data_IF_404664824569
#
_entry.id   IF_404664824569
#
_cell.length_a   1.000
_cell.length_b   1.000
_cell.length_c   1.000
_cell.angle_alpha   90.00
_cell.angle_beta   90.00
_cell.angle_gamma   90.00
#
_symmetry.space_group_name_H-M   'P 1'
#
loop_
_entity.id
_entity.type
_entity.pdbx_description
1 polymer ?
#
# COMPACT_ATOMS: atom_id res chain seq x y z
N UNK A 1 -7.75 33.88 -2.61
CA UNK A 1 -7.30 33.07 -3.81
C UNK A 1 -5.85 33.36 -4.64
N UNK A 2 -5.30 33.16 -3.89
CA UNK A 2 -4.06 33.00 -4.76
C UNK A 2 -3.68 31.29 -5.46
N UNK A 3 -3.82 31.06 -6.66
CA UNK A 3 -3.99 29.99 -7.09
C UNK A 3 -2.41 29.66 -6.79
N UNK A 4 -2.09 28.58 -7.09
CA UNK A 4 -1.08 28.03 -6.81
C UNK A 4 -0.29 27.72 -8.45
N UNK A 5 -0.20 28.75 -9.09
CA UNK A 5 0.11 29.69 -10.45
C UNK A 5 1.62 28.83 -10.71
N UNK A 6 2.25 27.96 -10.40
CA UNK A 6 3.74 27.63 -10.63
C UNK A 6 3.67 28.42 -12.03
N UNK A 7 4.19 29.48 -12.47
CA UNK A 7 4.59 30.27 -13.37
C UNK A 7 5.33 29.58 -14.61
N UNK A 8 5.36 28.98 -15.49
CA UNK A 8 6.33 28.12 -16.13
C UNK A 8 7.74 29.11 -16.95
N UNK A 9 7.82 30.32 -16.43
CA UNK A 9 8.80 31.32 -16.04
C UNK A 9 9.74 31.01 -15.22
N UNK A 10 9.45 30.26 -14.34
CA UNK A 10 10.43 30.25 -13.06
C UNK A 10 11.28 28.81 -12.72
N UNK A 11 10.64 27.87 -14.09
CA UNK A 11 11.63 26.58 -14.03
C UNK A 11 13.49 26.84 -14.29
N UNK A 12 14.09 27.00 -13.06
CA UNK A 12 15.24 27.26 -13.56
C UNK A 12 15.90 26.62 -15.12
N UNK A 13 17.18 26.89 -15.45
CA UNK A 13 18.09 26.73 -16.74
C UNK A 13 17.98 25.57 -16.63
N UNK A 14 18.41 24.89 -15.46
CA UNK A 14 18.84 23.74 -15.19
C UNK A 14 17.63 22.86 -15.28
N UNK A 15 16.91 23.01 -14.70
CA UNK A 15 15.61 21.71 -14.90
C UNK A 15 14.90 21.83 -16.04
N UNK A 16 15.36 22.82 -17.12
CA UNK A 16 14.91 22.58 -18.68
C UNK A 16 16.03 21.91 -19.52
N UNK A 17 17.06 22.16 -19.14
CA UNK A 17 18.35 21.71 -19.43
C UNK A 17 18.38 20.01 -19.24
N UNK A 18 17.80 19.54 -18.18
CA UNK A 18 17.65 18.34 -17.72
C UNK A 18 16.15 17.30 -18.04
N UNK A 19 15.31 18.10 -18.60
CA UNK A 19 14.07 17.69 -19.17
C UNK A 19 14.45 16.56 -20.36
N UNK A 20 15.42 16.15 -20.82
CA UNK A 20 15.58 14.90 -21.83
C UNK A 20 16.16 14.13 -20.90
N UNK A 21 16.65 14.17 -20.01
CA UNK A 21 16.89 12.85 -19.06
C UNK A 21 16.05 12.78 -18.28
N UNK A 22 15.19 13.97 -17.74
CA UNK A 22 14.07 13.68 -16.93
C UNK A 22 13.08 12.42 -17.87
N UNK A 23 13.09 12.82 -19.13
CA UNK A 23 11.71 12.46 -20.12
C UNK A 23 12.47 10.73 -20.07
N UNK A 24 13.68 10.31 -20.26
CA UNK A 24 14.45 9.03 -20.46
C UNK A 24 14.12 8.20 -19.24
N UNK A 25 14.31 8.94 -17.97
CA UNK A 25 14.27 8.51 -16.47
C UNK A 25 12.43 7.87 -16.73
N UNK A 26 11.69 9.03 -16.82
CA UNK A 26 10.26 8.91 -16.64
C UNK A 26 9.84 7.57 -17.63
N UNK A 27 9.96 7.94 -19.23
CA UNK A 27 9.97 6.58 -20.27
C UNK A 27 10.47 4.97 -19.21
N UNK A 28 11.72 4.85 -18.97
CA UNK A 28 12.26 3.98 -18.15
C UNK A 28 11.28 3.39 -16.90
N UNK A 29 10.75 4.51 -15.84
CA UNK A 29 9.89 3.98 -15.10
C UNK A 29 9.06 3.86 -15.45
N UNK A 30 7.66 4.68 -16.27
CA UNK A 30 6.11 4.43 -16.72
C UNK A 30 6.00 3.84 -17.48
N UNK A 31 7.41 2.81 -18.27
CA UNK A 31 7.33 1.89 -19.54
C UNK A 31 8.14 0.93 -18.59
N UNK A 32 7.43 -0.38 -18.08
CA UNK A 32 8.36 -1.59 -18.52
C UNK A 32 9.03 -2.15 -19.15
N UNK A 33 10.33 -2.45 -19.63
CA UNK A 33 10.64 -3.10 -20.74
C UNK A 33 10.62 -4.49 -20.73
N UNK A 34 10.12 -5.32 -20.91
CA UNK A 34 9.82 -6.59 -20.16
C UNK A 34 10.72 -7.31 -21.10
N UNK A 35 11.74 -6.93 -22.18
CA UNK A 35 11.84 -7.82 -23.22
C UNK A 35 13.58 -8.04 -22.56
N UNK A 36 13.50 -9.71 -22.61
CA UNK A 36 14.49 -10.17 -23.29
C UNK A 36 13.92 -10.98 -24.29
N UNK A 37 12.72 -11.94 -24.08
CA UNK A 37 12.68 -12.61 -25.69
C UNK A 37 11.03 -12.82 -26.26
N UNK A 38 10.20 -11.25 -25.84
CA UNK A 38 8.51 -11.37 -26.25
C UNK A 38 8.62 -10.69 -26.83
N UNK A 39 7.81 -10.08 -27.84
CA UNK A 39 7.29 -8.85 -28.48
C UNK A 39 7.40 -7.69 -27.65
N UNK A 40 7.85 -6.64 -27.68
CA UNK A 40 7.86 -5.73 -26.97
C UNK A 40 6.39 -4.63 -27.24
N UNK A 41 5.60 -5.03 -26.02
CA UNK A 41 4.09 -4.70 -25.49
C UNK A 41 4.85 -3.82 -24.32
N UNK A 42 5.33 -2.44 -24.59
CA UNK A 42 5.44 -1.47 -23.47
C UNK A 42 4.22 -1.60 -22.29
N UNK A 43 4.40 -2.13 -21.27
CA UNK A 43 3.23 -2.27 -20.00
C UNK A 43 3.95 -1.22 -19.08
N UNK A 44 2.76 -0.27 -18.88
CA UNK A 44 2.98 0.66 -18.00
C UNK A 44 2.82 0.30 -16.53
N UNK A 45 3.26 0.57 -15.51
CA UNK A 45 3.67 0.63 -14.24
C UNK A 45 2.27 0.86 -13.67
N UNK A 46 1.73 0.13 -12.37
CA UNK A 46 0.28 0.74 -11.82
C UNK A 46 0.64 1.94 -12.00
N UNK A 47 -0.50 2.51 -12.32
CA UNK A 47 -1.59 4.42 -11.85
C UNK A 47 -1.90 4.42 -10.49
N UNK A 48 -1.11 5.23 -9.62
CA UNK A 48 -2.16 5.29 -8.39
C UNK A 48 -2.80 7.02 -8.33
N UNK A 49 -3.99 7.32 -8.60
CA UNK A 49 -4.85 8.48 -8.65
C UNK A 49 -4.75 8.86 -6.54
N UNK A 50 -4.69 10.04 -6.47
CA UNK A 50 -5.01 10.54 -5.36
C UNK A 50 -6.02 11.54 -5.65
N UNK A 51 -7.33 11.18 -5.25
CA UNK A 51 -8.54 11.58 -5.01
C UNK A 51 -9.12 12.82 -4.52
N UNK A 52 -9.11 12.42 -2.97
CA UNK A 52 -9.54 13.55 -1.81
C UNK A 52 -9.51 12.94 -0.97
N UNK A 53 -8.74 13.84 0.12
CA UNK A 53 -8.32 14.15 1.42
C UNK A 53 -9.51 13.78 2.72
N UNK A 54 -10.68 13.88 2.04
CA UNK A 54 -12.14 13.37 2.71
C UNK A 54 -12.60 12.53 3.48
N UNK A 55 -12.17 12.03 4.72
CA UNK A 55 -12.85 10.32 5.27
C UNK A 55 -13.52 10.62 6.80
N UNK A 56 -14.36 9.51 6.83
CA UNK A 56 -15.52 9.56 7.81
C UNK A 56 -14.67 9.08 8.77
N UNK A 57 -13.80 8.44 8.74
CA UNK A 57 -12.75 7.90 9.86
C UNK A 57 -11.59 8.59 10.55
N UNK A 58 -11.27 9.06 11.44
CA UNK A 58 -10.05 9.66 12.34
C UNK A 58 -9.26 8.50 13.02
N UNK A 59 -8.14 7.38 12.15
CA UNK A 59 -7.61 6.51 12.68
C UNK A 59 -6.50 7.03 13.34
N UNK A 60 -6.03 6.71 14.09
CA UNK A 60 -4.96 6.75 15.09
C UNK A 60 -3.52 7.38 14.20
N UNK A 61 -3.58 6.07 13.27
CA UNK A 61 -2.09 6.42 12.81
C UNK A 61 -2.31 6.84 11.58
N UNK A 62 -3.54 7.01 11.15
CA UNK A 62 -3.61 7.43 9.69
C UNK A 62 -2.55 8.88 9.40
N UNK A 63 -2.07 8.86 8.17
CA UNK A 63 -0.79 10.14 7.96
C UNK A 63 -1.34 10.66 7.14
N UNK A 64 -2.51 10.44 6.45
CA UNK A 64 -3.56 11.62 5.90
C UNK A 64 -3.94 12.42 6.68
N UNK A 65 -4.90 12.01 7.40
CA UNK A 65 -5.63 12.63 8.99
C UNK A 65 -4.46 13.73 9.43
N UNK A 66 -3.21 12.99 9.86
CA UNK A 66 -2.35 13.75 10.55
C UNK A 66 -1.47 14.90 9.80
N UNK A 67 -1.46 14.97 8.62
CA UNK A 67 -0.67 15.73 7.71
C UNK A 67 -1.53 16.29 6.94
N UNK A 68 -2.46 16.10 6.84
CA UNK A 68 -3.47 16.83 5.73
C UNK A 68 -2.97 17.34 4.87
N UNK A 69 -3.15 18.66 5.98
CA UNK A 69 -2.51 20.52 5.30
C UNK A 69 -1.50 20.13 4.68
N UNK A 70 -0.07 19.38 5.13
CA UNK A 70 0.89 19.22 4.46
C UNK A 70 0.86 18.72 2.82
N UNK A 71 0.00 17.87 3.27
CA UNK A 71 -0.13 16.75 1.60
C UNK A 71 -1.37 17.14 0.59
N UNK A 72 -2.44 17.65 1.40
CA UNK A 72 -2.86 18.64 0.46
C UNK A 72 -3.22 19.62 0.42
N UNK A 73 -2.85 20.99 1.30
CA UNK A 73 -3.09 22.24 1.76
C UNK A 73 -4.08 22.29 2.13
N UNK A 74 -4.82 23.51 2.49
CA UNK A 74 -6.06 23.91 2.74
C UNK A 74 -7.60 24.00 2.01
N UNK A 75 -6.81 23.89 0.51
CA UNK A 75 -8.26 23.99 -0.37
C UNK A 75 -8.00 22.88 -1.60
N UNK A 76 -7.13 22.01 -1.21
CA UNK A 76 -6.37 21.34 -2.62
C UNK A 76 -7.77 20.41 -3.32
N UNK A 77 -8.76 19.92 -2.78
CA UNK A 77 -9.89 19.34 -3.43
C UNK A 77 -10.84 20.25 -4.05
N UNK A 78 -10.82 20.15 -5.45
CA UNK A 78 -11.68 20.32 -6.16
C UNK A 78 -11.86 19.51 -7.12
N UNK A 79 -13.59 18.74 -6.87
CA UNK A 79 -14.27 17.96 -7.49
C UNK A 79 -14.32 18.45 -9.02
N UNK A 80 -14.99 19.05 -9.59
CA UNK A 80 -14.94 20.19 -10.89
C UNK A 80 -13.53 19.35 -11.75
N UNK A 81 -12.81 20.00 -11.44
CA UNK A 81 -10.85 20.06 -11.88
C UNK A 81 -10.68 17.93 -11.88
N UNK A 82 -11.04 17.59 -10.68
CA UNK A 82 -10.63 16.10 -10.42
C UNK A 82 -11.39 15.33 -11.56
N UNK A 83 -12.37 15.66 -11.63
CA UNK A 83 -13.78 14.98 -13.02
C UNK A 83 -12.67 15.31 -14.27
N UNK A 84 -12.28 16.59 -14.74
CA UNK A 84 -11.74 17.44 -15.87
C UNK A 84 -10.77 16.52 -16.12
N UNK A 85 -9.69 16.50 -15.24
CA UNK A 85 -8.42 15.96 -15.12
C UNK A 85 -8.09 14.42 -14.98
N UNK A 86 -9.37 13.95 -14.56
CA UNK A 86 -9.40 12.47 -14.83
C UNK A 86 -9.36 12.18 -15.94
N UNK A 87 -10.37 12.68 -16.80
CA UNK A 87 -10.88 12.50 -18.26
C UNK A 87 -9.42 12.76 -19.47
N UNK A 88 -9.09 13.60 -19.09
CA UNK A 88 -7.62 14.27 -19.68
C UNK A 88 -6.71 12.92 -19.86
N UNK A 89 -7.01 12.32 -18.48
CA UNK A 89 -5.84 11.24 -17.78
C UNK A 89 -5.88 10.15 -18.42
N UNK A 90 -7.31 9.37 -18.62
CA UNK A 90 -7.46 8.27 -19.07
C UNK A 90 -7.72 8.31 -20.79
N UNK A 91 -7.60 9.49 -21.45
CA UNK A 91 -7.19 9.78 -22.45
C UNK A 91 -5.19 9.40 -23.10
N UNK A 92 -5.29 10.12 -22.06
CA UNK A 92 -3.76 9.60 -22.37
C UNK A 92 -2.86 8.57 -21.64
N UNK A 93 -3.99 7.71 -21.05
CA UNK A 93 -3.52 6.34 -20.82
C UNK A 93 -3.93 5.39 -21.97
N UNK A 94 -5.44 5.49 -22.98
CA UNK A 94 -5.38 5.18 -24.20
C UNK A 94 -4.51 5.02 -24.95
N UNK A 95 -4.21 6.50 -25.18
CA UNK A 95 -3.01 6.81 -26.59
C UNK A 95 -1.74 6.05 -26.06
N UNK A 96 -1.42 6.24 -25.15
CA UNK A 96 -0.07 5.49 -24.66
C UNK A 96 -0.11 3.63 -24.69
N UNK A 97 -1.30 2.65 -24.79
CA UNK A 97 -1.66 1.84 -25.33
C UNK A 97 -1.47 1.00 -23.91
N UNK A 98 -2.05 1.46 -22.40
CA UNK A 98 -2.02 1.19 -21.43
C UNK A 98 -2.61 0.06 -20.66
N UNK A 99 -2.54 -0.52 -19.79
CA UNK A 99 -3.00 -1.83 -18.98
C UNK A 99 -2.92 -1.54 -17.65
N UNK A 100 -2.65 -0.46 -17.45
CA UNK A 100 -2.30 -0.28 -15.87
C UNK A 100 -3.03 -0.86 -14.77
N UNK A 101 -3.18 -1.89 -13.43
CA UNK A 101 -3.74 -1.67 -12.60
C UNK A 101 -3.96 -0.50 -11.99
N UNK A 102 -5.16 0.56 -11.99
CA UNK A 102 -5.51 1.44 -11.40
C UNK A 102 -5.61 1.36 -9.32
N UNK A 103 -5.07 2.00 -8.97
CA UNK A 103 -5.28 2.03 -7.58
C UNK A 103 -6.21 3.64 -7.51
N UNK A 104 -7.18 3.68 -6.32
CA UNK A 104 -7.55 4.67 -6.30
C UNK A 104 -7.15 4.99 -4.82
N UNK A 105 -6.55 6.04 -4.58
CA UNK A 105 -6.05 6.38 -3.27
C UNK A 105 -7.41 8.08 -2.99
N UNK A 106 -7.94 7.76 -1.62
CA UNK A 106 -8.08 8.82 -1.12
C UNK A 106 -8.43 8.65 0.35
N UNK A 107 -9.14 9.66 1.32
CA UNK A 107 -9.39 9.48 2.41
C UNK A 107 -10.18 8.12 2.56
N UNK A 108 -11.64 8.17 2.54
CA UNK A 108 -12.57 7.53 2.25
C UNK A 108 -13.57 7.81 0.59
N UNK A 109 -13.22 6.77 -0.29
CA UNK A 109 -13.66 7.37 -1.80
C UNK A 109 -14.92 7.02 -1.94
N UNK A 110 -15.35 5.83 -0.87
CA UNK A 110 -16.87 5.19 -1.15
C UNK A 110 -17.79 6.35 0.24
N UNK A 111 -17.37 6.52 0.22
CA UNK A 111 -18.08 7.93 1.54
C UNK A 111 -18.41 9.24 0.84
N UNK A 112 -17.73 9.47 -0.72
CA UNK A 112 -17.73 10.52 -0.91
C UNK A 112 -18.65 10.19 -2.72
N UNK A 113 -19.42 11.48 -2.76
CA UNK A 113 -19.80 11.56 -4.08
C UNK A 113 -18.96 11.77 -5.35
N UNK A 114 -18.01 12.24 -4.83
CA UNK A 114 -16.89 12.37 -6.15
C UNK A 114 -15.99 10.72 -6.64
N UNK A 115 -16.06 10.00 -5.60
CA UNK A 115 -16.15 8.74 -5.47
C UNK A 115 -16.82 7.81 -6.44
N UNK A 116 -17.39 7.95 -6.22
CA UNK A 116 -18.20 7.17 -7.15
C UNK A 116 -18.46 8.23 -8.69
N UNK A 117 -18.71 8.98 -8.70
CA UNK A 117 -18.25 9.98 -10.18
C UNK A 117 -16.82 9.78 -10.77
N UNK A 118 -16.02 9.29 -10.34
CA UNK A 118 -14.75 8.74 -10.33
C UNK A 118 -14.55 7.55 -11.03
N UNK A 119 -15.40 6.63 -10.68
CA UNK A 119 -16.01 5.30 -11.25
C UNK A 119 -16.38 5.11 -12.35
N UNK A 120 -17.90 6.06 -12.29
CA UNK A 120 -18.95 6.27 -13.23
C UNK A 120 -17.56 7.19 -14.85
N UNK A 121 -16.97 8.03 -14.35
CA UNK A 121 -16.07 8.25 -15.76
C UNK A 121 -14.66 7.47 -15.61
N UNK A 122 -14.79 6.82 -15.23
CA UNK A 122 -13.85 5.57 -15.95
C UNK A 122 -14.65 3.99 -16.47
N UNK A 123 -15.61 4.13 -16.30
CA UNK A 123 -16.69 3.10 -16.91
C UNK A 123 -16.77 3.82 -18.28
N UNK A 124 -17.55 4.85 -18.30
CA UNK A 124 -18.15 5.72 -19.50
C UNK A 124 -16.44 5.93 -20.28
N UNK A 125 -15.04 5.92 -20.10
CA UNK A 125 -14.20 5.69 -20.82
C UNK A 125 -14.05 5.09 -21.47
N UNK A 126 -14.27 3.80 -20.60
CA UNK A 126 -13.49 2.29 -20.79
C UNK A 126 -14.64 1.32 -21.96
N UNK A 127 -15.54 1.74 -21.44
CA UNK A 127 -16.24 1.12 -21.91
C UNK A 127 -16.78 0.12 -23.50
N UNK A 128 -16.57 1.46 -24.54
CA UNK A 128 -16.61 0.94 -25.84
C UNK A 128 -15.15 1.31 -26.79
N UNK A 129 -14.32 0.81 -25.41
CA UNK A 129 -12.50 0.78 -25.80
C UNK A 129 -12.61 -1.43 -26.06
N UNK A 130 -11.65 -1.64 -26.94
CA UNK A 130 -11.29 -2.83 -26.67
C UNK A 130 -10.14 -3.37 -25.66
N UNK A 131 -10.95 -4.62 -25.28
CA UNK A 131 -10.36 -5.28 -24.03
C UNK A 131 -8.83 -4.96 -23.84
N UNK A 132 -8.07 -5.16 -24.74
CA UNK A 132 -6.79 -4.64 -24.25
C UNK A 132 -6.34 -3.33 -24.26
N UNK A 133 -7.02 -2.17 -24.64
CA UNK A 133 -7.36 -0.99 -24.21
C UNK A 133 -7.51 -0.24 -22.48
N UNK A 134 -8.09 -1.53 -21.57
CA UNK A 134 -8.65 -1.81 -20.78
C UNK A 134 -7.87 -1.70 -19.61
N UNK A 135 -8.13 -1.42 -18.05
CA UNK A 135 -7.14 -0.94 -17.10
C UNK A 135 -7.07 -2.93 -16.97
N UNK A 136 -6.13 -3.57 -15.90
CA UNK A 136 -6.01 -4.38 -15.53
C UNK A 136 -6.86 -4.58 -14.81
N UNK A 137 -7.34 -4.12 -14.08
CA UNK A 137 -8.06 -3.97 -12.55
C UNK A 137 -7.87 -2.39 -11.99
N UNK A 138 -9.22 -2.06 -11.03
CA UNK A 138 -9.04 -0.94 -10.38
C UNK A 138 -9.43 -1.36 -9.06
N UNK A 139 -8.15 -0.79 -8.00
CA UNK A 139 -8.53 -1.70 -6.51
C UNK A 139 -8.45 -0.18 -5.47
N UNK A 140 -9.19 0.06 -4.67
CA UNK A 140 -9.63 0.87 -3.70
C UNK A 140 -9.40 0.48 -2.33
N UNK A 141 -8.39 0.82 -2.30
CA UNK A 141 -8.26 0.83 -0.11
C UNK A 141 -9.71 1.17 0.56
N UNK A 142 -10.38 0.86 1.29
CA UNK A 142 -11.51 0.98 1.76
C UNK A 142 -11.87 0.80 2.97
N UNK A 143 -12.19 1.56 3.99
CA UNK A 143 -12.76 1.42 5.52
C UNK A 143 -13.87 0.63 5.44
N UNK A 144 -14.49 0.02 5.00
CA UNK A 144 -15.67 -0.35 4.79
C UNK A 144 -17.37 0.34 5.17
N UNK A 145 -17.34 1.37 5.64
CA UNK A 145 -18.42 1.76 6.53
C UNK A 145 -19.52 1.74 5.81
N UNK A 146 -19.45 1.89 4.35
CA UNK A 146 -20.28 1.81 3.25
C UNK A 146 -21.28 0.60 3.80
N UNK A 147 -21.07 -0.82 4.12
CA UNK A 147 -21.25 -1.91 4.85
C UNK A 147 -22.90 -1.43 5.70
N UNK A 148 -22.73 -0.26 6.49
CA UNK A 148 -23.60 0.01 7.26
C UNK A 148 -24.91 0.31 7.01
N UNK A 149 -24.70 0.85 5.46
CA UNK A 149 -26.26 1.37 4.76
C UNK A 149 -26.40 0.51 3.58
N UNK A 150 -27.76 0.03 3.34
CA UNK A 150 -27.69 -0.76 2.41
C UNK A 150 -27.96 -0.18 0.60
N UNK A 151 -28.44 1.16 1.07
CA UNK A 151 -28.44 2.13 -0.44
C UNK A 151 -26.97 2.47 -0.92
N UNK A 152 -26.07 2.21 0.21
CA UNK A 152 -24.61 2.64 -0.05
C UNK A 152 -23.99 0.68 -0.49
N UNK A 153 -24.16 -0.28 -0.01
CA UNK A 153 -23.67 -1.41 -0.87
C UNK A 153 -24.66 -1.40 -2.19
N UNK A 154 -25.71 -1.12 -2.34
CA UNK A 154 -26.37 -1.49 -3.42
C UNK A 154 -25.92 -0.01 -4.51
N UNK A 155 -25.43 0.72 -4.57
CA UNK A 155 -24.75 1.61 -5.30
C UNK A 155 -22.97 0.88 -5.72
N UNK A 156 -22.56 0.68 -4.57
CA UNK A 156 -20.86 -0.25 -5.23
C UNK A 156 -21.47 -1.37 -6.00
N UNK A 157 -22.40 -1.79 -5.77
CA UNK A 157 -22.57 -3.17 -6.45
C UNK A 157 -23.41 -2.79 -7.95
N UNK A 158 -23.93 -1.62 -7.79
CA UNK A 158 -24.22 -1.27 -9.26
C UNK A 158 -23.12 -1.07 -10.46
N UNK A 159 -21.92 -0.17 -9.36
CA UNK A 159 -20.97 0.29 -10.21
C UNK A 159 -20.05 -1.16 -10.57
N UNK A 160 -19.87 -1.73 -9.58
CA UNK A 160 -18.94 -2.96 -9.95
C UNK A 160 -19.60 -3.96 -11.09
N UNK A 161 -21.17 -4.08 -11.10
CA UNK A 161 -21.45 -4.34 -12.21
C UNK A 161 -21.22 -4.27 -13.48
N UNK A 162 -21.41 -2.94 -13.65
CA UNK A 162 -20.68 -2.17 -14.80
C UNK A 162 -19.43 -2.38 -15.30
N UNK A 163 -18.41 -2.01 -14.67
CA UNK A 163 -17.19 -2.17 -14.36
C UNK A 163 -16.91 -3.65 -15.01
N UNK A 164 -17.20 -4.88 -14.25
CA UNK A 164 -16.94 -6.21 -14.67
C UNK A 164 -17.84 -6.74 -16.04
N UNK A 165 -18.78 -6.05 -16.20
CA UNK A 165 -19.27 -6.37 -17.60
C UNK A 165 -18.27 -5.55 -18.64
N UNK A 166 -17.65 -5.03 -18.55
CA UNK A 166 -16.62 -4.31 -19.57
C UNK A 166 -15.35 -5.56 -19.02
N UNK A 167 -15.04 -6.80 -18.39
CA UNK A 167 -14.00 -6.85 -18.00
C UNK A 167 -12.99 -6.34 -17.47
N UNK A 168 -13.67 -5.58 -16.29
CA UNK A 168 -12.52 -4.44 -15.46
C UNK A 168 -12.77 -5.08 -14.01
N UNK A 169 -12.48 -5.64 -13.05
CA UNK A 169 -12.31 -6.22 -12.23
C UNK A 169 -12.18 -5.05 -11.23
N UNK A 170 -13.26 -4.71 -10.03
CA UNK A 170 -13.36 -3.53 -8.87
C UNK A 170 -12.71 -4.53 -7.74
N UNK A 171 -11.88 -4.28 -7.43
CA UNK A 171 -10.79 -4.70 -6.41
C UNK A 171 -10.90 -4.00 -5.04
N UNK A 172 -11.88 -4.19 -4.07
CA UNK A 172 -11.91 -3.29 -3.03
C UNK A 172 -10.91 -4.35 -1.58
N UNK A 173 -9.95 -3.63 -1.50
CA UNK A 173 -9.52 -3.99 0.00
C UNK A 173 -9.72 -3.35 1.38
N UNK A 174 -10.01 -3.90 1.77
CA UNK A 174 -10.87 -4.07 3.57
C UNK A 174 -10.09 -3.73 4.38
N UNK A 175 -9.75 -2.07 4.45
CA UNK A 175 -9.02 -1.91 5.49
C UNK A 175 -9.96 -1.62 7.19
N UNK A 176 -9.85 -2.67 7.43
CA UNK A 176 -10.40 -2.98 8.61
C UNK A 176 -9.74 -3.92 9.82
N UNK A 177 -9.51 -3.15 10.80
CA UNK A 177 -8.88 -3.78 12.01
C UNK A 177 -9.69 -5.02 12.96
N UNK A 178 -10.81 -5.00 12.61
CA UNK A 178 -11.47 -5.66 13.44
C UNK A 178 -12.28 -5.25 14.76
N UNK A 179 -13.09 -6.50 15.64
CA UNK A 179 -14.15 -5.58 16.66
C UNK A 179 -13.25 -5.18 17.73
N UNK A 180 -12.02 -5.75 18.17
CA UNK A 180 -11.42 -5.63 19.27
C UNK A 180 -10.56 -4.49 19.08
N UNK A 181 -10.42 -4.03 17.87
CA UNK A 181 -9.50 -2.90 17.52
C UNK A 181 -10.28 -1.40 16.88
N UNK A 182 -11.55 -1.77 16.99
CA UNK A 182 -12.49 -0.68 16.46
C UNK A 182 -12.16 0.80 17.13
N UNK A 183 -11.22 1.24 18.54
CA UNK A 183 -11.19 2.21 19.19
C UNK A 183 -9.67 2.97 18.46
N UNK A 184 -8.99 2.19 17.30
CA UNK A 184 -8.11 2.71 16.31
C UNK A 184 -8.75 3.46 15.20
N UNK A 185 -10.08 3.08 15.26
CA UNK A 185 -10.82 4.12 13.84
C UNK A 185 -11.94 5.04 14.19
N UNK A 186 -11.83 5.79 15.14
CA UNK A 186 -12.58 6.33 15.71
C UNK A 186 -13.82 6.90 14.37
N UNK A 187 -15.51 7.27 14.23
CA UNK A 187 -15.75 8.09 13.61
C UNK A 187 -15.07 9.30 13.89
N UNK A 188 -15.00 10.13 12.91
CA UNK A 188 -15.12 11.82 12.82
C UNK A 188 -16.44 12.48 12.86
N UNK A 189 -16.50 13.22 13.82
CA UNK A 189 -18.03 13.99 14.19
C UNK A 189 -17.99 15.45 13.69
N UNK A 190 -16.71 16.22 13.78
CA UNK A 190 -16.61 17.47 13.61
C UNK A 190 -16.11 17.54 11.73
N UNK A 191 -16.96 16.97 10.56
CA UNK A 191 -16.39 17.33 9.36
C UNK A 191 -17.34 18.32 8.72
N UNK A 192 -17.45 19.39 7.94
CA UNK A 192 -18.28 20.30 7.37
C UNK A 192 -18.78 19.51 6.42
N UNK A 193 -18.78 18.17 6.54
CA UNK A 193 -19.44 17.26 5.35
C UNK A 193 -20.25 16.09 5.80
N UNK A 194 -21.45 16.20 5.96
CA UNK A 194 -21.56 14.80 6.92
C UNK A 194 -21.35 13.29 5.81
N UNK A 195 -20.24 12.64 5.69
CA UNK A 195 -19.99 11.63 5.10
C UNK A 195 -20.44 10.13 5.66
N UNK A 196 -21.47 10.54 6.41
CA UNK A 196 -22.06 9.12 6.81
C UNK A 196 -20.97 8.74 8.07
N UNK A 197 -22.10 7.63 8.87
CA UNK A 197 -21.12 6.96 9.91
C UNK A 197 -22.54 5.89 10.04
N UNK A 198 -22.12 4.60 10.92
CA UNK A 198 -23.30 3.86 11.49
C UNK A 198 -22.86 3.02 12.30
N UNK A 199 -23.36 2.41 13.13
CA UNK A 199 -23.25 1.37 13.67
C UNK A 199 -22.27 0.00 13.36
N UNK A 200 -20.98 0.01 13.87
CA UNK A 200 -20.15 -1.45 13.83
C UNK A 200 -20.29 -2.25 14.51
N UNK A 201 -21.69 -3.24 14.69
CA UNK A 201 -22.03 -3.60 15.23
C UNK A 201 -22.08 -5.35 14.29
N UNK A 202 -22.59 -6.59 15.50
CA UNK A 202 -22.09 -7.37 14.31
C UNK A 202 -22.95 -7.64 13.57
N UNK A 203 -24.20 -7.20 13.40
CA UNK A 203 -24.85 -7.05 12.00
C UNK A 203 -23.66 -6.42 11.02
N UNK A 204 -23.45 -5.51 11.32
CA UNK A 204 -22.05 -4.76 10.15
C UNK A 204 -20.96 -5.71 10.22
N UNK A 205 -20.24 -6.12 11.25
CA UNK A 205 -19.67 -7.36 10.40
C UNK A 205 -19.57 -8.54 9.66
N UNK A 206 -21.06 -9.02 9.55
CA UNK A 206 -21.00 -10.05 9.66
C UNK A 206 -21.49 -9.66 8.12
N UNK A 207 -21.59 -8.69 7.28
CA UNK A 207 -21.93 -8.48 6.39
C UNK A 207 -20.65 -7.67 5.39
N UNK A 208 -19.63 -7.45 6.23
CA UNK A 208 -18.20 -6.91 5.35
C UNK A 208 -17.46 -8.87 5.43
N UNK A 209 -18.08 -9.80 5.91
CA UNK A 209 -17.35 -11.14 5.42
C UNK A 209 -18.15 -11.65 4.54
N UNK A 210 -19.61 -11.47 4.70
CA UNK A 210 -20.23 -12.15 3.60
C UNK A 210 -19.78 -11.46 2.17
N UNK A 211 -19.84 -9.68 2.32
CA UNK A 211 -19.52 -9.49 1.16
C UNK A 211 -17.65 -9.81 0.52
N UNK A 212 -16.96 -9.81 1.50
CA UNK A 212 -15.70 -10.56 1.25
C UNK A 212 -15.49 -12.13 0.73
N UNK A 213 -16.32 -12.44 1.35
CA UNK A 213 -16.73 -13.81 1.01
C UNK A 213 -16.99 -13.87 -0.96
N UNK A 214 -18.50 -12.98 -1.22
CA UNK A 214 -18.70 -12.98 -2.40
C UNK A 214 -18.17 -12.32 -3.70
N UNK A 215 -16.73 -11.69 -3.14
CA UNK A 215 -16.28 -10.96 -3.98
C UNK A 215 -14.48 -11.53 -3.92
N UNK A 216 -14.40 -12.42 -3.11
CA UNK A 216 -13.10 -12.83 -2.82
C UNK A 216 -12.21 -11.78 -2.47
N UNK A 217 -12.33 -10.71 -1.81
CA UNK A 217 -11.60 -9.81 -1.46
C UNK A 217 -10.39 -10.15 -0.30
N UNK A 218 -9.94 -9.15 -0.15
CA UNK A 218 -8.76 -9.46 1.23
C UNK A 218 -9.33 -8.63 2.36
N UNK A 219 -8.81 -8.96 3.45
CA UNK A 219 -8.65 -8.73 4.83
C UNK A 219 -7.44 -7.55 5.32
N UNK A 220 -7.56 -6.46 5.73
CA UNK A 220 -6.02 -5.70 5.41
C UNK A 220 -6.05 -4.76 6.70
N UNK A 221 -6.01 -5.65 8.03
CA UNK A 221 -5.97 -4.88 9.44
C UNK A 221 -4.50 -4.58 9.43
N UNK A 222 -4.56 -3.33 10.36
CA UNK A 222 -3.00 -2.89 11.13
C UNK A 222 -2.82 -2.91 11.96
N UNK A 223 -1.72 -3.54 12.07
CA UNK A 223 -1.18 -3.97 13.63
C UNK A 223 -0.31 -2.37 13.91
N UNK A 224 -1.04 -2.11 15.14
CA UNK A 224 -0.66 -0.76 15.63
C UNK A 224 -0.58 -1.24 16.94
N UNK A 225 0.70 -0.30 17.06
CA UNK A 225 1.40 -0.25 18.86
C UNK A 225 0.45 -0.51 19.94
N UNK A 226 -0.30 0.89 19.88
CA UNK A 226 -1.51 0.12 20.90
C UNK A 226 -2.88 -0.84 20.22
N UNK A 227 -2.82 -1.43 21.71
CA UNK A 227 -4.04 -2.33 21.79
C UNK A 227 -3.16 -4.10 21.08
N UNK A 228 -2.03 -4.12 21.01
CA UNK A 228 -1.08 -4.97 20.60
C UNK A 228 -1.17 -6.23 21.04
N UNK A 229 -1.42 -5.90 22.66
CA UNK A 229 -1.44 -7.25 23.70
C UNK A 229 -3.30 -7.68 23.36
N UNK A 230 -4.38 -6.98 22.65
CA UNK A 230 -5.19 -7.85 22.00
C UNK A 230 -5.58 -8.12 20.57
N UNK A 231 -4.17 -7.97 20.12
CA UNK A 231 -4.45 -8.78 18.72
C UNK A 231 -4.35 -10.35 18.85
N UNK A 232 -4.13 -11.39 19.61
CA UNK A 232 -3.95 -13.22 19.14
C UNK A 232 -5.65 -12.89 19.44
N UNK A 233 -6.35 -12.41 20.47
CA UNK A 233 -7.98 -12.24 20.62
C UNK A 233 -8.68 -12.28 18.98
N UNK A 234 -8.19 -10.92 18.87
CA UNK A 234 -8.48 -10.03 17.62
C UNK A 234 -8.58 -11.17 16.09
N UNK A 235 -7.26 -11.34 15.97
CA UNK A 235 -6.75 -12.77 15.03
C UNK A 235 -7.77 -13.94 15.33
N UNK A 236 -7.95 -14.60 16.58
CA UNK A 236 -8.74 -15.61 16.55
C UNK A 236 -10.36 -15.62 16.33
N UNK A 237 -10.76 -14.07 16.42
CA UNK A 237 -11.86 -13.76 15.97
C UNK A 237 -12.31 -13.57 14.76
N UNK A 238 -11.36 -12.80 13.94
CA UNK A 238 -10.99 -13.34 12.74
C UNK A 238 -11.44 -14.20 11.83
N UNK A 239 -10.73 -15.31 12.25
CA UNK A 239 -10.60 -16.51 11.61
C UNK A 239 -11.94 -17.60 11.78
N UNK A 240 -12.48 -17.00 12.98
CA UNK A 240 -13.63 -17.47 13.32
C UNK A 240 -14.57 -17.33 12.75
N UNK A 241 -14.93 -15.84 11.83
CA UNK A 241 -15.38 -15.23 10.94
C UNK A 241 -14.94 -15.96 9.65
N UNK A 242 -13.96 -16.04 9.29
CA UNK A 242 -13.78 -16.05 8.35
C UNK A 242 -14.05 -17.77 7.68
N UNK A 243 -13.94 -18.75 8.69
CA UNK A 243 -14.03 -19.91 8.84
C UNK A 243 -15.68 -20.13 8.28
N UNK A 244 -16.75 -19.27 9.47
CA UNK A 244 -17.92 -18.97 9.17
C UNK A 244 -18.44 -18.58 7.83
N UNK A 245 -18.32 -17.76 7.18
CA UNK A 245 -18.30 -17.64 5.59
C UNK A 245 -17.44 -17.50 4.61
N UNK A 246 -16.54 -19.12 5.30
CA UNK A 246 -16.36 -20.05 3.83
C UNK A 246 -14.62 -19.20 3.26
N UNK A 247 -14.23 -17.74 3.66
CA UNK A 247 -12.92 -17.23 3.14
C UNK A 247 -11.74 -18.22 3.66
N UNK A 248 -10.90 -17.95 2.74
CA UNK A 248 -9.61 -19.14 2.97
C UNK A 248 -8.88 -17.97 4.03
N UNK A 249 -8.31 -19.08 5.04
CA UNK A 249 -7.69 -18.81 6.17
C UNK A 249 -6.34 -17.64 6.21
N UNK A 250 -5.82 -17.60 4.85
CA UNK A 250 -4.74 -16.93 4.68
C UNK A 250 -5.09 -15.17 3.70
N UNK A 251 -6.81 -15.42 3.79
CA UNK A 251 -6.53 -13.83 2.83
C UNK A 251 -7.02 -13.00 4.08
N UNK A 252 -5.89 -12.61 4.74
CA UNK A 252 -5.58 -11.89 5.69
C UNK A 252 -4.55 -11.06 5.56
N UNK A 253 -4.29 -10.05 5.24
CA UNK A 253 -2.93 -9.12 4.88
C UNK A 253 -2.17 -8.28 5.97
N UNK A 254 -1.79 -8.82 7.01
CA UNK A 254 -1.26 -8.17 8.24
C UNK A 254 0.15 -7.64 8.27
N UNK A 255 -0.24 -6.18 8.31
CA UNK A 255 1.39 -5.04 8.57
C UNK A 255 1.14 -4.35 9.56
N UNK A 256 2.37 -4.41 10.15
CA UNK A 256 2.79 -3.38 11.40
C UNK A 256 2.35 -1.58 10.94
N UNK A 257 1.54 -1.10 11.69
CA UNK A 257 1.97 0.58 11.15
C UNK A 257 2.89 1.04 11.87
N UNK A 258 4.10 1.55 10.91
CA UNK A 258 5.38 1.74 10.90
C UNK A 258 5.88 3.61 10.86
N UNK A 259 5.09 4.09 11.04
CA UNK A 259 5.17 5.64 11.76
C UNK A 259 4.91 6.08 12.57
N UNK A 260 4.80 5.38 13.61
CA UNK A 260 5.27 5.78 15.19
C UNK A 260 6.66 4.78 15.88
N UNK A 261 6.57 5.51 16.81
CA UNK A 261 7.68 4.80 17.97
C UNK A 261 6.66 3.47 18.20
N UNK A 262 7.50 2.44 18.64
CA UNK A 262 7.31 1.02 19.35
C UNK A 262 8.09 1.38 20.60
N UNK A 263 7.73 0.97 21.74
CA UNK A 263 7.57 0.53 23.49
C UNK A 263 8.61 -0.59 22.62
N UNK A 264 9.25 -0.78 24.52
CA UNK A 264 9.50 -2.53 24.28
C UNK A 264 8.31 -3.24 24.95
N UNK A 265 7.83 -2.92 25.34
CA UNK A 265 6.92 -3.86 25.85
C UNK A 265 5.71 -3.95 24.45
N UNK A 266 5.45 -3.10 23.58
CA UNK A 266 4.72 -3.25 22.44
C UNK A 266 5.28 -4.16 21.60
N UNK A 267 7.00 -4.13 21.32
CA UNK A 267 7.50 -4.63 20.63
C UNK A 267 7.16 -6.15 21.02
N UNK A 268 7.48 -6.55 22.42
CA UNK A 268 6.93 -7.89 22.97
C UNK A 268 6.02 -8.64 23.06
N UNK A 269 4.77 -7.64 22.93
CA UNK A 269 3.67 -7.87 22.73
C UNK A 269 2.93 -8.66 21.36
N UNK A 270 3.82 -7.64 20.20
CA UNK A 270 3.96 -8.09 18.55
C UNK A 270 4.74 -9.30 18.66
N UNK A 271 5.72 -9.88 19.44
CA UNK A 271 6.50 -11.31 19.40
C UNK A 271 5.58 -12.22 19.80
N UNK A 272 5.45 -11.68 20.92
CA UNK A 272 3.78 -13.05 21.58
C UNK A 272 2.69 -13.33 20.21
N UNK A 273 2.48 -12.21 19.54
CA UNK A 273 1.46 -12.66 18.39
C UNK A 273 1.79 -13.13 17.21
N UNK A 274 3.35 -13.01 16.75
CA UNK A 274 3.85 -13.71 16.14
C UNK A 274 3.99 -14.90 16.11
N UNK A 275 4.54 -15.32 17.34
CA UNK A 275 4.19 -16.95 18.15
C UNK A 275 2.65 -17.36 17.53
N UNK A 276 1.79 -16.96 18.36
CA UNK A 276 0.33 -16.97 18.12
C UNK A 276 -0.02 -17.66 16.38
N UNK A 277 0.72 -16.71 15.95
CA UNK A 277 0.42 -16.68 14.17
C UNK A 277 1.01 -18.42 13.85
N UNK A 278 2.45 -18.15 14.32
CA UNK A 278 3.59 -19.54 13.93
C UNK A 278 2.41 -20.80 14.35
N UNK A 279 1.89 -20.86 15.66
CA UNK A 279 1.29 -21.92 16.16
C UNK A 279 -0.11 -22.09 15.60
N UNK A 280 -0.46 -21.41 15.45
CA UNK A 280 -1.88 -21.28 14.42
C UNK A 280 -1.38 -22.14 12.74
N UNK A 281 -0.51 -21.53 12.36
CA UNK A 281 -0.15 -22.32 11.13
C UNK A 281 0.16 -23.70 10.75
N UNK A 282 1.15 -23.88 12.17
CA UNK A 282 1.23 -25.10 12.84
C UNK A 282 0.14 -26.28 12.31
N UNK A 283 -1.16 -25.91 12.90
CA UNK A 283 -2.42 -26.45 13.23
C UNK A 283 -2.92 -26.68 11.64
N UNK A 284 -3.04 -25.65 11.10
CA UNK A 284 -3.30 -25.61 9.53
C UNK A 284 -2.96 -26.46 9.04
N UNK A 285 -1.49 -26.64 8.63
CA UNK A 285 -0.50 -27.47 8.12
C UNK A 285 -0.31 -28.84 8.89
N UNK A 286 -1.63 -29.38 9.51
CA UNK A 286 -1.36 -30.82 10.25
C UNK A 286 0.00 -31.13 10.78
N UNK A 287 0.65 -30.24 11.73
CA UNK A 287 2.06 -30.95 12.22
C UNK A 287 2.85 -30.85 11.43
N UNK A 288 2.96 -30.52 10.39
CA UNK A 288 3.82 -31.13 8.92
C UNK A 288 4.82 -29.85 9.12
N UNK A 289 6.29 -30.14 9.35
CA UNK A 289 7.29 -29.05 9.00
C UNK A 289 7.56 -28.43 7.38
N UNK A 290 7.52 -29.06 6.74
CA UNK A 290 7.56 -29.33 5.54
C UNK A 290 6.89 -28.31 4.73
N UNK A 291 5.59 -28.84 4.71
CA UNK A 291 3.78 -27.65 4.52
C UNK A 291 3.96 -26.51 5.46
N UNK A 292 4.45 -26.20 6.57
CA UNK A 292 4.81 -24.81 7.68
C UNK A 292 6.14 -24.06 6.90
N UNK A 293 6.94 -24.42 6.11
CA UNK A 293 7.92 -24.35 5.21
C UNK A 293 7.72 -23.58 4.00
N UNK A 294 6.58 -24.61 3.44
CA UNK A 294 6.48 -23.96 2.16
C UNK A 294 5.48 -23.01 1.89
N UNK A 295 4.27 -23.73 3.20
CA UNK A 295 3.64 -22.01 3.49
C UNK A 295 3.99 -20.89 3.34
N UNK A 296 4.93 -20.53 4.45
CA UNK A 296 5.62 -19.26 4.78
C UNK A 296 6.19 -19.04 3.64
N UNK A 297 7.12 -19.48 2.64
CA UNK A 297 7.57 -19.14 1.88
C UNK A 297 6.97 -18.92 0.62
N UNK A 298 5.49 -18.96 0.31
CA UNK A 298 4.60 -18.91 -0.91
C UNK A 298 4.12 -16.74 -0.32
N UNK A 299 4.54 -17.38 0.97
CA UNK A 299 3.87 -15.62 1.08
C UNK A 299 2.48 -15.84 1.41
N UNK A 300 1.73 -14.64 0.75
CA UNK A 300 0.35 -14.44 0.60
C UNK A 300 0.12 -13.61 2.07
N UNK A 301 -1.42 -14.04 2.21
CA UNK A 301 -1.94 -13.01 3.22
C UNK A 301 -0.87 -12.77 5.10
N UNK A 302 -0.02 -14.02 5.07
CA UNK A 302 0.80 -13.82 6.41
C UNK A 302 2.37 -13.63 6.00
N UNK A 303 2.14 -12.27 4.74
CA UNK A 303 3.16 -11.65 4.28
C UNK A 303 4.49 -11.48 5.34
N UNK A 304 3.86 -10.45 6.50
CA UNK A 304 4.75 -10.22 7.96
C UNK A 304 5.41 -10.76 8.32
N UNK A 305 5.21 -12.94 8.09
CA UNK A 305 6.30 -14.06 8.55
C UNK A 305 7.30 -14.24 6.83
N UNK A 306 6.49 -14.09 6.06
CA UNK A 306 7.34 -14.18 4.53
C UNK A 306 8.51 -13.21 4.30
N UNK A 307 8.39 -12.36 4.71
CA UNK A 307 8.96 -11.42 4.12
C UNK A 307 10.48 -11.74 4.56
N UNK A 308 11.15 -12.15 5.30
CA UNK A 308 12.63 -12.21 6.24
C UNK A 308 12.88 -13.25 5.25
N UNK A 309 12.65 -14.47 4.08
CA UNK A 309 12.98 -15.16 4.11
C UNK A 309 12.75 -15.25 2.51
N UNK A 310 11.83 -14.70 1.86
CA UNK A 310 11.29 -14.55 0.25
C UNK A 310 12.11 -12.74 -0.02
N UNK A 311 12.12 -11.84 0.69
CA UNK A 311 12.48 -10.95 0.57
C UNK A 311 13.79 -10.96 -0.61
N UNK A 312 14.28 -10.12 -1.99
CA UNK A 312 15.30 -10.51 -2.94
C UNK A 312 16.46 -9.84 -2.13
N UNK A 313 16.51 -9.04 -1.10
CA UNK A 313 17.29 -8.46 -0.05
C UNK A 313 18.54 -7.49 -0.75
N UNK A 314 17.99 -7.14 -2.16
CA UNK A 314 18.45 -5.70 -2.76
C UNK A 314 17.76 -4.73 -3.09
N UNK A 315 16.75 -4.48 -2.55
CA UNK A 315 15.10 -3.70 -3.11
C UNK A 315 14.88 -3.02 -1.56
N UNK A 316 14.61 -2.32 -2.19
CA UNK A 316 12.92 -1.81 -1.23
C UNK A 316 11.82 -2.65 -1.03
N UNK A 317 11.18 -3.00 -0.40
CA UNK A 317 9.84 -3.73 -0.78
C UNK A 317 8.90 -2.92 -0.89
N UNK A 318 9.00 -1.54 -0.88
CA UNK A 318 7.97 -0.69 -1.59
C UNK A 318 7.46 -0.62 -2.56
N UNK A 319 6.36 -0.29 -2.80
CA UNK A 319 6.13 0.09 -4.31
C UNK A 319 6.22 0.99 -5.15
N UNK A 320 6.80 1.89 -4.73
CA UNK A 320 7.41 3.31 -5.16
C UNK A 320 8.42 2.81 -6.49
N UNK A 321 8.76 2.09 -7.04
CA UNK A 321 9.28 1.77 -8.10
C UNK A 321 8.51 1.13 -8.75
N UNK A 322 7.49 0.45 -8.86
CA UNK A 322 6.10 -0.13 -9.49
C UNK A 322 5.17 0.93 -10.06
N UNK A 323 5.00 1.87 -9.36
CA UNK A 323 3.60 2.87 -9.66
C UNK A 323 3.85 3.99 -10.19
N UNK A 324 3.55 4.88 -10.46
CA UNK A 324 3.41 6.63 -10.21
C UNK A 324 2.43 6.95 -9.92
N UNK A 325 2.05 8.00 -8.72
CA UNK A 325 0.96 8.71 -8.13
C UNK A 325 0.69 9.96 -8.85
N UNK A 326 -0.29 10.08 -9.23
CA UNK A 326 -0.90 11.82 -10.12
C UNK A 326 -1.90 12.35 -8.66
N UNK A 327 -2.08 13.59 -8.10
CA UNK A 327 -3.18 13.83 -7.86
C UNK A 327 -4.14 14.60 -8.73
N UNK A 328 -4.99 14.04 -8.57
CA UNK A 328 -6.10 14.79 -9.57
C UNK A 328 -6.58 16.01 -9.60
N UNK A 329 -6.70 16.75 -8.54
CA UNK A 329 -7.13 18.06 -8.53
C UNK A 329 -6.05 19.22 -9.10
N UNK A 330 -4.96 18.52 -9.32
CA UNK A 330 -3.61 19.86 -9.66
C UNK A 330 -2.47 18.88 -11.13
N UNK A 331 -3.21 17.59 -11.03
CA UNK A 331 -2.55 16.83 -11.85
C UNK A 331 -0.92 16.91 -11.36
N UNK A 332 -0.12 17.14 -10.08
CA UNK A 332 1.10 16.46 -9.47
C UNK A 332 1.22 15.28 -9.69
N UNK A 333 2.89 15.10 -9.83
CA UNK A 333 2.81 13.67 -9.56
C UNK A 333 4.15 13.69 -8.62
N UNK A 334 3.92 12.33 -7.59
CA UNK A 334 4.81 12.40 -6.56
C UNK A 334 5.30 11.02 -6.67
N UNK A 335 5.83 10.72 -5.83
CA UNK A 335 6.86 8.73 -5.97
C UNK A 335 5.50 7.82 -5.63
N UNK A 336 4.71 8.32 -5.05
CA UNK A 336 3.41 7.33 -4.08
C UNK A 336 3.05 8.32 -3.62
N UNK A 337 1.58 7.43 -2.95
CA UNK A 337 0.24 8.40 -2.43
C UNK A 337 1.18 8.91 -0.58
N UNK A 338 2.19 8.28 0.03
CA UNK A 338 2.39 8.67 0.60
C UNK A 338 3.43 9.41 1.22
N UNK A 339 4.07 9.83 -0.18
CA UNK A 339 5.05 11.03 0.03
C UNK A 339 4.54 12.11 -1.51
N UNK A 340 3.46 12.40 -1.17
CA UNK A 340 2.52 13.38 -1.58
C UNK A 340 2.27 14.84 -0.94
N UNK A 341 3.94 14.74 -0.31
CA UNK A 341 4.14 16.26 0.26
C UNK A 341 4.83 17.04 -0.43
N UNK A 342 4.86 18.44 -0.41
CA UNK A 342 5.27 19.40 -1.31
C UNK A 342 6.57 19.14 -1.69
N UNK A 343 7.65 18.60 -0.90
CA UNK A 343 8.69 18.23 -1.25
C UNK A 343 9.16 17.31 -2.35
N UNK A 344 8.21 16.52 -2.32
CA UNK A 344 8.57 15.34 -3.27
C UNK A 344 7.70 15.72 -4.41
N UNK A 345 7.23 16.76 -4.91
CA UNK A 345 6.55 16.86 -5.98
C UNK A 345 7.66 16.47 -7.40
N UNK A 346 7.63 15.96 -7.90
CA UNK A 346 8.80 15.66 -9.26
C UNK A 346 8.54 16.21 -10.91
N UNK A 347 7.10 16.66 -10.81
CA UNK A 347 6.70 17.08 -12.57
C UNK A 347 5.17 17.30 -12.02
N UNK A 348 4.31 17.23 -12.92
CA UNK A 348 3.19 17.53 -13.35
C UNK A 348 2.62 17.19 -15.15
N UNK A 349 1.64 16.64 -14.90
CA UNK A 349 0.67 16.27 -16.38
C UNK A 349 0.39 17.69 -16.65
N UNK A 350 0.54 18.77 -17.90
CA UNK A 350 -0.44 19.28 -18.08
C UNK A 350 -0.63 19.00 -19.83
N UNK A 351 -2.04 19.98 -19.94
CA UNK A 351 -2.62 19.57 -21.37
C UNK A 351 -1.47 20.82 -22.71
N UNK A 352 -1.79 20.38 -23.39
CA UNK A 352 -1.24 21.06 -24.84
C UNK A 352 -2.32 21.94 -25.30
N UNK A 353 -2.04 22.43 -26.56
CA UNK A 353 -3.29 22.93 -27.29
C UNK A 353 -4.07 22.21 -27.75
N UNK A 354 -4.20 21.17 -27.28
CA UNK A 354 -4.96 20.33 -28.62
C UNK A 354 -5.91 19.23 -26.99
N UNK A 355 -5.61 19.69 -25.94
CA UNK A 355 -5.93 18.79 -24.84
C UNK A 355 -4.96 18.01 -24.66
N UNK A 356 -4.08 17.54 -25.01
CA UNK A 356 -3.24 16.55 -24.81
C UNK A 356 -1.97 16.66 -23.57
N UNK A 357 -2.30 15.64 -22.72
CA UNK A 357 -1.16 15.98 -21.71
C UNK A 357 0.48 15.06 -22.11
N UNK A 358 1.29 16.12 -21.21
CA UNK A 358 2.32 15.95 -21.38
C UNK A 358 3.05 15.79 -19.73
N UNK A 359 4.45 15.21 -19.53
CA UNK A 359 5.14 15.41 -18.66
C UNK A 359 5.63 16.90 -18.72
N UNK A 360 5.40 17.89 -17.40
CA UNK A 360 6.54 18.87 -17.27
C UNK A 360 7.45 18.41 -15.86
N UNK A 361 8.64 18.09 -15.97
CA UNK A 361 9.98 18.12 -15.50
C UNK A 361 10.01 19.33 -13.75
N UNK A 362 9.91 19.19 -12.90
CA UNK A 362 10.32 20.14 -11.77
C UNK A 362 11.38 19.29 -11.03
N UNK A 363 11.93 18.49 -10.68
CA UNK A 363 12.75 18.22 -10.08
C UNK A 363 13.31 16.84 -10.37
N UNK A 364 14.10 16.47 -11.57
CA UNK A 364 14.56 15.38 -12.07
C UNK A 364 15.28 14.22 -10.94
N UNK A 365 16.10 15.56 -10.22
CA UNK A 365 17.27 14.80 -9.38
C UNK A 365 16.32 13.64 -8.34
N UNK A 366 15.55 14.45 -7.56
CA UNK A 366 14.54 13.59 -6.94
C UNK A 366 13.59 12.42 -7.47
N UNK A 367 13.31 12.82 -8.66
CA UNK A 367 12.75 11.51 -9.31
C UNK A 367 13.95 10.36 -9.52
N UNK A 368 14.80 10.72 -10.05
CA UNK A 368 16.20 9.75 -9.97
C UNK A 368 16.70 9.39 -9.01
N UNK A 369 16.87 10.31 -7.66
CA UNK A 369 16.92 9.94 -6.36
C UNK A 369 15.61 8.98 -5.68
N UNK A 370 14.47 8.78 -5.73
CA UNK A 370 13.63 8.07 -4.96
C UNK A 370 13.49 6.92 -5.94
N UNK A 371 13.61 6.69 -7.55
CA UNK A 371 13.36 5.31 -8.04
C UNK A 371 14.84 4.38 -8.35
N UNK A 372 15.82 5.34 -7.75
CA UNK A 372 16.63 4.29 -8.04
C UNK A 372 17.54 4.12 -6.48
N UNK A 373 16.77 4.64 -5.14
CA UNK A 373 16.75 4.20 -3.89
C UNK A 373 16.91 2.75 -3.68
N UNK A 374 17.78 2.20 -3.03
CA UNK A 374 18.01 0.53 -2.23
C UNK A 374 18.45 0.95 -0.55
N UNK A 375 18.10 -0.37 -0.54
CA UNK A 375 18.94 -0.20 1.26
C UNK A 375 20.39 -0.19 1.33
N UNK A 376 21.16 -0.17 0.39
CA UNK A 376 22.73 -0.19 0.27
C UNK A 376 23.05 1.68 -0.19
N UNK A 377 21.94 2.04 -0.57
CA UNK A 377 22.16 3.99 -0.83
C UNK A 377 22.09 5.09 0.58
N UNK A 378 20.78 3.64 1.75
CA UNK A 378 20.48 4.42 2.91
C UNK A 378 21.93 3.77 4.36
N UNK A 379 22.36 4.55 4.64
CA UNK A 379 23.83 4.37 5.42
C UNK A 379 23.86 3.38 6.71
N UNK A 380 23.04 3.74 7.27
CA UNK A 380 22.38 2.66 8.19
C UNK A 380 22.35 1.52 7.83
N UNK A 381 20.80 1.17 6.98
CA UNK A 381 20.65 0.21 6.19
C UNK A 381 21.70 -0.75 5.37
N UNK A 382 22.49 0.19 4.90
CA UNK A 382 24.22 -0.63 4.13
C UNK A 382 24.51 -1.03 5.27
N UNK A 383 25.02 -0.85 6.49
CA UNK A 383 26.02 -1.12 7.76
C UNK A 383 25.01 -2.66 8.44
N UNK A 384 23.74 -2.66 8.38
CA UNK A 384 23.14 -3.60 8.89
C UNK A 384 23.33 -4.83 8.35
N UNK A 385 23.42 -5.77 9.91
CA UNK A 385 23.82 -7.09 9.56
C UNK A 385 22.86 -8.46 9.18
N UNK A 386 21.93 -7.81 9.19
CA UNK A 386 20.35 -8.26 8.51
C UNK A 386 19.80 -7.76 7.44
N UNK A 387 20.32 -6.57 6.80
CA UNK A 387 19.84 -6.00 5.68
C UNK A 387 19.30 -6.46 4.44
N UNK A 388 19.68 -8.39 4.31
CA UNK A 388 18.95 -8.81 3.73
C UNK A 388 17.74 -9.63 3.91
N UNK A 389 17.31 -9.61 5.23
CA UNK A 389 16.30 -10.04 5.96
C UNK A 389 15.17 -8.95 6.26
N UNK A 390 15.79 -7.98 6.40
CA UNK A 390 14.99 -6.83 6.79
C UNK A 390 14.01 -6.18 5.30
N UNK A 391 12.72 -6.54 5.34
CA UNK A 391 11.85 -6.11 4.18
C UNK A 391 11.81 -4.01 3.56
N UNK A 392 12.54 -3.41 4.66
CA UNK A 392 13.20 -1.88 4.88
C UNK A 392 11.88 -1.42 5.16
N UNK A 393 12.31 0.17 5.94
CA UNK A 393 11.05 1.07 5.83
C UNK A 393 10.12 1.26 5.01
N UNK A 394 8.75 1.83 5.35
CA UNK A 394 7.91 2.67 4.14
C UNK A 394 8.54 4.29 4.25
N UNK A 395 8.98 5.03 3.19
CA UNK A 395 10.00 5.84 2.63
C UNK A 395 8.79 7.40 3.32
N UNK A 396 8.19 7.00 2.89
CA UNK A 396 7.33 8.34 3.61
C UNK A 396 6.60 8.13 5.60
N UNK A 397 6.75 7.12 5.89
CA UNK A 397 6.60 6.54 7.20
C UNK A 397 7.85 7.02 7.18
N UNK A 398 9.42 6.94 7.24
CA UNK A 398 10.62 7.47 7.45
C UNK A 398 10.12 9.26 7.53
N UNK A 399 10.40 9.81 6.87
CA UNK A 399 9.89 10.87 6.27
C UNK A 399 8.89 12.05 7.73
N UNK A 400 7.90 11.04 7.24
CA UNK A 400 6.89 11.16 8.66
C UNK A 400 7.58 11.78 10.08
N UNK A 401 8.38 10.53 10.60
CA UNK A 401 8.83 10.60 11.69
C UNK A 401 10.42 11.20 11.86
N UNK A 402 10.94 11.37 10.60
CA UNK A 402 12.52 12.07 11.09
C UNK A 402 12.15 13.24 10.18
N UNK A 403 11.63 13.29 9.25
CA UNK A 403 11.74 14.73 8.10
C UNK A 403 13.23 14.12 7.14
N UNK A 404 13.68 12.98 7.07
CA UNK A 404 14.68 12.51 6.35
C UNK A 404 13.76 10.87 5.87
N UNK A 405 13.15 10.68 4.34
CA UNK A 405 12.84 9.48 4.12
C UNK A 405 13.97 8.89 3.97
N UNK A 406 15.56 9.25 4.27
CA UNK A 406 16.90 7.97 4.01
C UNK A 406 16.92 7.60 5.30
N UNK A 407 16.19 8.16 6.59
CA UNK A 407 16.61 7.76 7.67
C UNK A 407 15.68 6.84 8.29
N UNK A 408 15.82 4.94 8.62
CA UNK A 408 15.12 4.68 9.17
C UNK A 408 14.79 5.09 10.68
N UNK A 409 13.38 4.43 10.96
CA UNK A 409 13.09 4.75 12.24
C UNK A 409 13.43 3.58 13.36
N UNK A 410 14.12 4.16 14.32
CA UNK A 410 14.97 3.28 15.11
C UNK A 410 14.16 2.45 15.85
N UNK A 411 12.65 2.62 16.43
CA UNK A 411 12.13 1.51 16.87
C UNK A 411 11.42 0.69 15.85
N UNK A 412 11.17 0.95 14.97
CA UNK A 412 10.24 0.00 13.96
C UNK A 412 11.88 -0.62 13.29
N UNK A 413 13.25 -0.28 13.63
CA UNK A 413 14.07 -1.24 13.29
C UNK A 413 14.06 -2.40 14.52
N UNK A 414 14.10 -1.93 15.36
CA UNK A 414 14.15 -3.05 16.75
C UNK A 414 13.44 -4.07 16.58
N UNK A 415 11.34 -3.52 15.97
CA UNK A 415 10.13 -3.69 15.90
C UNK A 415 10.68 -5.26 15.04
N UNK A 416 11.56 -5.25 13.57
CA UNK A 416 11.40 -5.82 12.57
C UNK A 416 12.80 -7.00 12.84
N UNK A 417 13.91 -6.31 13.55
CA UNK A 417 14.66 -7.47 14.26
C UNK A 417 13.86 -8.54 15.17
N UNK A 418 13.12 -7.78 15.97
CA UNK A 418 13.21 -8.72 16.65
C UNK A 418 11.72 -9.98 16.26
N UNK A 419 11.01 -9.53 14.97
CA UNK A 419 10.08 -10.55 14.97
C UNK A 419 10.92 -11.24 14.00
N UNK A 420 12.28 -11.09 13.52
CA UNK A 420 12.64 -11.50 12.73
C UNK A 420 13.45 -12.98 13.43
N UNK A 421 13.93 -12.38 14.26
CA UNK A 421 14.36 -13.59 15.59
C UNK A 421 13.59 -14.50 16.22
N UNK A 422 11.52 -13.82 16.17
CA UNK A 422 10.84 -14.70 16.95
C UNK A 422 10.75 -15.37 15.88
N UNK A 423 10.73 -15.34 14.37
CA UNK A 423 10.14 -15.92 13.33
C UNK A 423 11.01 -16.94 13.54
N UNK A 424 12.17 -17.22 13.09
CA UNK A 424 13.55 -18.10 13.42
C UNK A 424 13.47 -18.93 14.50
N UNK A 425 13.22 -18.49 15.53
CA UNK A 425 12.91 -19.63 17.07
C UNK A 425 11.15 -20.03 16.87
N UNK A 426 10.37 -19.73 16.07
CA UNK A 426 9.31 -20.51 16.10
C UNK A 426 9.41 -21.68 15.14
N UNK A 427 10.18 -21.03 13.42
CA UNK A 427 10.62 -22.33 12.81
C UNK A 427 11.18 -23.68 13.28
N UNK A 428 12.41 -23.11 13.88
CA UNK A 428 13.65 -24.23 14.66
C UNK A 428 11.95 -25.17 15.69
N UNK A 429 11.43 -24.47 16.80
CA UNK A 429 10.72 -25.01 17.35
C UNK A 429 9.77 -26.38 16.72
N UNK A 430 9.13 -25.92 15.85
CA UNK A 430 8.41 -26.59 14.54
C UNK A 430 9.36 -27.14 13.75
N UNK A 431 10.79 -27.45 13.97
CA UNK A 431 11.24 -28.26 12.79
C UNK A 431 11.64 -27.91 11.33
N UNK A 432 10.77 -26.87 11.32
CA UNK A 432 10.73 -26.41 10.15
C UNK A 432 11.90 -25.47 9.05
N UNK A 433 12.69 -25.58 10.01
CA UNK A 433 13.67 -24.34 10.04
C UNK A 433 14.60 -25.17 8.73
N UNK A 434 15.07 -26.12 8.90
CA UNK A 434 15.75 -27.41 7.48
C UNK A 434 15.51 -26.62 6.59
N UNK A 435 13.97 -26.74 5.99
CA UNK A 435 13.52 -26.56 4.87
C UNK A 435 13.64 -25.17 4.81
N UNK A 436 13.50 -24.30 5.46
CA UNK A 436 13.61 -22.88 4.83
C UNK A 436 15.10 -21.94 4.43
N UNK A 437 16.15 -23.31 5.40
CA UNK A 437 17.54 -22.89 4.70
C UNK A 437 17.60 -23.28 3.34
N UNK A 438 17.36 -24.69 2.82
CA UNK A 438 17.66 -24.79 1.45
C UNK A 438 17.18 -24.26 0.58
N UNK A 439 15.84 -23.21 0.99
CA UNK A 439 15.58 -22.42 -0.05
C UNK A 439 15.99 -21.22 -0.12
N UNK A 440 17.04 -20.80 0.79
CA UNK A 440 17.41 -19.29 0.77
C UNK A 440 18.98 -19.40 0.23
N UNK A 441 19.54 -18.10 -0.17
CA UNK A 441 20.29 -18.06 -0.67
C UNK A 441 21.67 -17.98 -0.08
N UNK A 442 23.12 -18.05 -0.05
CA UNK A 442 23.78 -17.87 0.81
C UNK A 442 23.79 -16.54 1.60
N UNK A 443 23.99 -15.32 1.05
CA UNK A 443 23.54 -14.32 1.63
C UNK A 443 22.47 -14.13 3.08
N UNK A 444 21.36 -14.89 2.81
CA UNK A 444 20.55 -14.69 3.61
C UNK A 444 20.79 -15.67 4.90
N UNK A 445 21.74 -16.88 4.55
CA UNK A 445 21.89 -17.90 5.33
C UNK A 445 23.04 -17.45 6.17
N UNK A 446 23.95 -16.57 5.73
CA UNK A 446 24.85 -15.50 6.45
C UNK A 446 24.33 -15.00 7.81
N UNK A 447 23.41 -14.02 7.23
CA UNK A 447 22.77 -13.07 7.90
C UNK A 447 22.07 -13.73 8.80
N UNK A 448 21.40 -15.07 9.07
CA UNK A 448 20.75 -16.14 10.02
C UNK A 448 21.66 -16.99 11.07
N UNK A 449 22.76 -17.24 10.53
CA UNK A 449 24.09 -17.49 11.00
C UNK A 449 24.66 -16.55 11.86
N UNK A 450 24.74 -15.26 11.47
CA UNK A 450 25.06 -13.89 12.75
C UNK A 450 24.09 -13.70 13.71
N UNK A 451 22.63 -14.05 12.87
CA UNK A 451 21.77 -14.03 14.48
C UNK A 451 21.37 -14.83 15.44
N UNK A 452 21.76 -16.40 14.49
CA UNK A 452 22.10 -17.21 15.95
C UNK A 452 23.02 -17.49 16.67
N UNK A 453 24.30 -16.73 16.15
CA UNK A 453 25.47 -16.73 17.01
C UNK A 453 25.39 -15.92 18.22
N UNK A 454 24.46 -14.24 17.95
CA UNK A 454 24.03 -13.44 18.70
C UNK A 454 23.38 -13.86 19.76
N UNK A 455 21.88 -15.02 19.36
CA UNK A 455 21.45 -15.24 20.54
C UNK A 455 21.52 -16.00 21.34
N UNK A 456 22.48 -16.84 20.65
CA UNK A 456 23.20 -17.71 21.77
C UNK A 456 24.38 -17.38 22.49
N UNK A 457 25.06 -16.16 22.41
CA UNK A 457 25.81 -15.41 22.74
C UNK A 457 25.16 -14.50 24.03
N UNK A 458 23.99 -14.35 23.98
CA UNK A 458 23.10 -12.97 24.72
C UNK A 458 22.37 -14.34 26.00
N UNK A 459 22.23 -15.42 25.69
CA UNK A 459 21.32 -16.43 27.18
C UNK A 459 22.59 -16.66 28.11
N UNK A 460 23.80 -16.64 27.78
CA UNK A 460 25.02 -16.36 28.15
C UNK A 460 25.41 -15.76 29.68
#
# INVERSE_FOLDING_TARGET
MEHCNVNDSNLSQYQRENQALADFVLDKYIYQDFSVNTPKEKKTKNVEFIVSPRCNLGCRYCYVHRHRKDIFGEDCFNEEATISNLKLFLKWLEKNRFNPSIEIFSGELLAQEVGYKVLETIYEHFENLEPLMRPASIVIPTNYTFMCKQEAIDRVEAIRAKLESIGIPLCLSASFDGKYMEDNRPYLHDLDVDLGGGVRDDAYYDRVFEYTAKTHGGLHPMLYSRGMEDWPKNFDWFQQKMEEYNIPWEAIYLLHVRNEEWTAEQIEASNRFIEHLYAFIWEKVKHNPEHMAGFILKGGGFNLLAQPFTNCGRGLTCGIQGQFTVRLSDMMMYPCHRLGYKDFWFGRMVPDEENILRYENYNAELLIATYSLSKKGMPMCAQCPINHLCSGCCLGAQYEATQNFMAPIPTVCALQHANIVTGMKCLKKYGAWKYMLESMDQEKKIQFEYLEERINASEI
#
